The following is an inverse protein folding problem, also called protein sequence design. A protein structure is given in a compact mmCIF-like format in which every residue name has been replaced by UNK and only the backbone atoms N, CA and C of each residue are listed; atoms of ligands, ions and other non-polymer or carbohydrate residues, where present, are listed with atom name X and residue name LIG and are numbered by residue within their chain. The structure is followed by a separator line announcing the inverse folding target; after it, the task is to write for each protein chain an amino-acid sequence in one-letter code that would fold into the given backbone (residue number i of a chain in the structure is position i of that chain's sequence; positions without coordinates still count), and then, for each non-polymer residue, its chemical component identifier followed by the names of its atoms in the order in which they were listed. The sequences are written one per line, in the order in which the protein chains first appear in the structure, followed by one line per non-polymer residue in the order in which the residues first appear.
data_IF_546481780882
#
_entry.id   IF_546481780882
#
_cell.length_a   1.000
_cell.length_b   1.000
_cell.length_c   1.000
_cell.angle_alpha   90.00
_cell.angle_beta   90.00
_cell.angle_gamma   90.00
#
_symmetry.space_group_name_H-M   'P 1'
#
loop_
_entity.id
_entity.type
_entity.pdbx_description
1 polymer ?
#
# COMPACT_ATOMS: atom_id res chain seq x y z
N UNK A 1 -70.32 36.50 46.04
CA UNK A 1 -70.29 36.89 44.63
C UNK A 1 -69.69 35.64 43.35
N UNK A 2 -70.69 34.82 43.26
CA UNK A 2 -71.09 34.59 41.93
C UNK A 2 -71.04 35.68 40.88
N UNK A 3 -71.09 34.89 39.93
CA UNK A 3 -71.14 33.53 38.92
C UNK A 3 -70.08 33.51 37.65
N UNK A 4 -69.81 32.71 37.13
CA UNK A 4 -70.60 31.06 37.08
C UNK A 4 -69.74 30.38 36.29
N UNK A 5 -69.68 28.90 35.86
CA UNK A 5 -68.89 27.77 35.33
C UNK A 5 -70.28 27.55 34.48
N UNK A 6 -70.11 26.77 33.05
CA UNK A 6 -69.83 25.57 32.77
C UNK A 6 -69.42 25.05 31.54
N UNK A 7 -68.40 23.55 31.39
CA UNK A 7 -68.18 22.49 30.51
C UNK A 7 -67.49 23.17 29.17
N UNK A 8 -67.19 22.05 28.88
CA UNK A 8 -66.47 20.54 29.19
C UNK A 8 -65.91 20.02 27.91
N UNK A 9 -64.87 18.96 27.79
CA UNK A 9 -64.48 18.52 26.84
C UNK A 9 -63.05 18.56 27.56
N UNK A 10 -62.19 16.86 27.58
CA UNK A 10 -61.31 16.43 27.62
C UNK A 10 -61.25 14.79 26.99
N UNK A 11 -60.45 14.22 26.10
CA UNK A 11 -59.27 14.39 25.40
C UNK A 11 -58.88 13.75 24.65
N UNK A 12 -58.24 14.46 23.16
CA UNK A 12 -57.41 13.62 22.31
C UNK A 12 -55.63 14.19 22.01
N UNK A 13 -55.02 12.71 22.56
CA UNK A 13 -53.86 13.29 22.19
C UNK A 13 -53.41 13.58 20.75
N UNK A 14 -52.41 13.88 20.27
CA UNK A 14 -52.24 13.40 18.64
C UNK A 14 -50.47 14.81 18.94
N UNK A 15 -49.81 13.49 19.20
CA UNK A 15 -48.49 13.41 18.15
C UNK A 15 -47.39 14.25 18.14
N UNK A 16 -45.56 14.12 18.51
CA UNK A 16 -45.39 15.01 17.88
C UNK A 16 -45.05 14.48 16.48
N UNK A 17 -44.39 15.66 16.02
CA UNK A 17 -44.00 15.61 14.56
C UNK A 17 -42.87 14.50 14.16
N UNK A 18 -42.53 13.72 13.14
CA UNK A 18 -41.27 13.35 12.97
C UNK A 18 -40.33 13.99 12.48
N UNK A 19 -38.93 14.12 12.59
CA UNK A 19 -38.10 14.34 11.71
C UNK A 19 -37.66 13.54 10.73
N UNK A 20 -38.89 13.45 9.77
CA UNK A 20 -38.43 12.46 8.77
C UNK A 20 -37.70 13.36 7.29
N UNK A 21 -36.62 12.60 7.05
CA UNK A 21 -35.75 12.68 6.18
C UNK A 21 -35.15 14.16 5.39
N UNK A 22 -34.30 14.55 6.24
CA UNK A 22 -33.48 16.02 5.18
C UNK A 22 -32.43 15.00 4.43
N UNK A 23 -33.21 14.11 3.28
CA UNK A 23 -32.19 14.16 2.12
C UNK A 23 -31.23 15.15 2.01
N UNK A 24 -29.84 14.89 1.64
CA UNK A 24 -28.95 15.94 0.80
C UNK A 24 -29.68 17.15 -0.10
N UNK A 25 -29.37 18.03 -0.10
CA UNK A 25 -30.34 19.01 -1.04
C UNK A 25 -29.42 18.72 -2.30
N UNK A 26 -30.26 18.26 -3.86
CA UNK A 26 -29.55 18.52 -5.18
C UNK A 26 -28.18 19.39 -5.15
N UNK A 27 -28.15 20.74 -4.52
CA UNK A 27 -26.66 21.52 -4.55
C UNK A 27 -25.75 20.99 -3.87
N UNK A 28 -25.82 20.16 -2.53
CA UNK A 28 -24.69 19.90 -2.13
C UNK A 28 -24.69 18.56 -2.89
N UNK A 29 -25.44 17.26 -3.39
CA UNK A 29 -24.63 16.28 -4.30
C UNK A 29 -24.09 16.91 -5.34
N UNK A 30 -24.53 18.23 -5.68
CA UNK A 30 -23.89 18.52 -6.76
C UNK A 30 -22.37 19.65 -6.41
N UNK A 31 -22.21 20.18 -5.48
CA UNK A 31 -20.73 19.71 -5.03
C UNK A 31 -20.00 19.04 -4.55
N UNK A 32 -20.08 18.08 -3.93
CA UNK A 32 -19.36 17.17 -3.86
C UNK A 32 -19.23 15.96 -4.78
N UNK A 33 -19.89 15.92 -5.90
CA UNK A 33 -19.78 15.94 -7.44
C UNK A 33 -18.33 16.25 -8.37
N UNK A 34 -18.80 17.44 -7.57
CA UNK A 34 -17.93 18.50 -8.46
C UNK A 34 -16.40 18.67 -7.64
N UNK A 35 -16.33 18.26 -6.19
CA UNK A 35 -15.14 18.17 -5.75
C UNK A 35 -14.37 17.42 -5.96
N UNK A 36 -15.25 15.71 -5.91
CA UNK A 36 -14.90 14.63 -6.39
C UNK A 36 -13.93 14.58 -7.48
N UNK A 37 -14.59 15.00 -8.83
CA UNK A 37 -14.06 15.54 -10.31
C UNK A 37 -13.11 16.36 -9.89
N UNK A 38 -13.27 17.31 -9.59
CA UNK A 38 -11.92 18.06 -9.02
C UNK A 38 -10.33 17.15 -8.64
N UNK A 39 -10.86 16.48 -7.84
CA UNK A 39 -10.13 15.29 -6.78
C UNK A 39 -9.69 14.57 -7.86
N UNK A 40 -10.05 14.10 -8.59
CA UNK A 40 -9.95 12.72 -9.86
C UNK A 40 -9.13 13.67 -11.06
N UNK A 41 -9.64 15.26 -11.53
CA UNK A 41 -8.74 15.76 -12.29
C UNK A 41 -7.54 15.87 -11.67
N UNK A 42 -7.40 16.28 -10.46
CA UNK A 42 -5.94 16.40 -10.17
C UNK A 42 -5.10 15.10 -9.81
N UNK A 43 -5.73 14.08 -9.47
CA UNK A 43 -5.03 12.79 -9.88
C UNK A 43 -4.43 12.29 -10.63
N UNK A 44 -5.06 12.49 -11.77
CA UNK A 44 -4.61 12.31 -13.32
C UNK A 44 -3.79 12.82 -13.75
N UNK A 45 -3.28 14.36 -13.34
CA UNK A 45 -2.06 14.75 -13.52
C UNK A 45 -0.59 13.99 -13.44
N UNK A 46 -0.70 13.15 -12.85
CA UNK A 46 0.08 12.30 -11.93
C UNK A 46 0.26 11.02 -12.86
N UNK A 47 0.77 11.22 -13.74
CA UNK A 47 1.39 9.75 -14.76
C UNK A 47 1.93 9.14 -13.91
N UNK A 48 1.90 7.78 -13.53
CA UNK A 48 2.79 6.85 -13.01
C UNK A 48 3.58 6.09 -14.34
N UNK A 49 4.52 6.05 -14.48
CA UNK A 49 4.98 5.37 -16.01
C UNK A 49 5.41 3.89 -15.43
N UNK A 50 5.88 3.96 -14.28
CA UNK A 50 5.59 2.41 -14.05
C UNK A 50 4.62 1.66 -13.54
N UNK A 51 3.72 2.58 -12.69
CA UNK A 51 2.60 1.78 -12.14
C UNK A 51 1.80 1.60 -12.98
N UNK A 52 1.36 2.22 -13.88
CA UNK A 52 0.49 2.14 -15.54
C UNK A 52 0.26 1.07 -16.05
N UNK A 53 1.74 0.23 -15.72
CA UNK A 53 2.20 -1.33 -16.55
C UNK A 53 1.83 -2.04 -15.05
N UNK A 54 1.80 -1.98 -14.55
CA UNK A 54 1.68 -3.03 -13.52
C UNK A 54 0.39 -3.84 -13.39
N UNK A 55 0.27 -4.89 -13.06
CA UNK A 55 -1.17 -5.70 -12.55
C UNK A 55 -1.48 -5.15 -10.70
N UNK A 56 -2.14 -4.07 -11.15
CA UNK A 56 -2.49 -3.41 -9.76
C UNK A 56 -3.85 -2.53 -10.28
N UNK A 57 -4.74 -1.69 -9.68
CA UNK A 57 -6.16 -1.32 -9.21
C UNK A 57 -5.49 -0.18 -10.07
N UNK A 58 -6.47 0.50 -11.16
CA UNK A 58 -4.73 1.96 -11.47
C UNK A 58 -6.60 3.02 -11.51
N UNK A 59 -5.82 3.90 -11.26
CA UNK A 59 -7.23 5.33 -10.84
C UNK A 59 -8.24 5.82 -11.76
N UNK A 60 -8.15 5.20 -13.26
CA UNK A 60 -9.55 4.98 -13.84
C UNK A 60 -10.67 3.88 -13.81
N UNK A 61 -10.26 3.16 -12.33
CA UNK A 61 -11.30 1.95 -12.37
C UNK A 61 -11.62 2.26 -10.82
N UNK A 62 -11.57 3.24 -9.77
CA UNK A 62 -11.68 3.87 -9.01
C UNK A 62 -13.24 4.38 -8.61
N UNK A 63 -13.66 3.47 -8.02
CA UNK A 63 -15.27 3.59 -7.88
C UNK A 63 -16.37 3.31 -8.73
N UNK A 64 -15.64 2.14 -9.60
CA UNK A 64 -16.53 1.50 -10.14
C UNK A 64 -16.69 0.03 -9.35
N UNK A 65 -18.36 -0.35 -9.37
CA UNK A 65 -18.61 -1.07 -8.38
C UNK A 65 -19.11 -2.42 -9.07
N UNK A 66 -18.95 -2.42 -10.57
CA UNK A 66 -18.77 -3.27 -11.53
C UNK A 66 -17.78 -4.91 -11.79
N UNK A 67 -16.53 -4.43 -11.23
CA UNK A 67 -15.37 -5.15 -11.11
C UNK A 67 -15.49 -6.19 -10.35
N UNK A 68 -14.94 -7.45 -10.86
CA UNK A 68 -15.09 -8.93 -10.21
C UNK A 68 -14.08 -8.66 -9.25
N UNK A 69 -14.33 -9.61 -8.05
CA UNK A 69 -13.14 -9.61 -7.54
C UNK A 69 -12.48 -11.00 -7.79
N UNK A 70 -10.31 -10.59 -7.73
CA UNK A 70 -9.64 -11.64 -8.30
C UNK A 70 -8.82 -11.13 -8.64
N UNK A 71 -7.83 -12.23 -9.40
CA UNK A 71 -6.73 -11.35 -9.79
C UNK A 71 -6.88 -10.67 -11.28
N UNK A 72 -6.28 -9.23 -11.27
CA UNK A 72 -5.81 -8.58 -12.46
C UNK A 72 -5.44 -8.89 -13.79
N UNK A 73 -4.68 -9.64 -13.40
CA UNK A 73 -3.74 -10.75 -14.63
C UNK A 73 -4.12 -12.63 -14.17
N UNK A 74 -4.79 -13.25 -14.96
CA UNK A 74 -4.65 -14.42 -14.68
C UNK A 74 -3.08 -15.21 -14.22
N UNK A 75 -3.08 -16.39 -13.59
CA UNK A 75 -1.61 -16.34 -13.46
C UNK A 75 -0.48 -16.67 -13.93
N UNK A 76 0.40 -16.46 -14.29
CA UNK A 76 1.55 -17.11 -15.62
C UNK A 76 2.17 -18.14 -14.75
N UNK A 77 1.84 -19.24 -16.43
CA UNK A 77 2.75 -20.48 -16.00
C UNK A 77 4.40 -20.14 -15.70
N UNK A 78 5.03 -21.01 -15.15
CA UNK A 78 6.66 -21.26 -14.44
C UNK A 78 6.99 -21.32 -15.52
N UNK A 79 7.01 -21.61 -16.66
CA UNK A 79 7.55 -21.49 -17.88
C UNK A 79 7.69 -20.44 -18.93
N UNK A 80 6.78 -19.89 -18.51
CA UNK A 80 6.78 -18.44 -19.44
C UNK A 80 7.47 -17.52 -18.46
N UNK A 81 7.55 -17.64 -17.32
CA UNK A 81 8.32 -16.62 -16.22
C UNK A 81 9.54 -16.79 -16.86
N UNK A 82 10.38 -15.42 -17.13
CA UNK A 82 12.15 -15.15 -17.45
C UNK A 82 12.62 -15.75 -16.23
N UNK A 83 13.63 -16.62 -16.85
CA UNK A 83 13.82 -17.68 -15.58
C UNK A 83 15.57 -16.58 -15.18
N UNK A 84 16.18 -15.84 -16.25
CA UNK A 84 17.62 -14.83 -16.29
C UNK A 84 16.52 -13.77 -15.57
N UNK A 85 17.72 -13.15 -14.62
CA UNK A 85 17.49 -12.27 -13.63
C UNK A 85 17.31 -11.12 -15.03
N UNK A 86 16.67 -9.58 -14.14
CA UNK A 86 16.21 -8.24 -15.20
C UNK A 86 17.89 -7.88 -14.68
N UNK A 87 18.07 -7.23 -16.22
CA UNK A 87 19.00 -6.27 -16.82
C UNK A 87 18.91 -4.97 -15.63
N UNK A 88 20.66 -5.22 -14.80
CA UNK A 88 21.12 -4.14 -14.02
C UNK A 88 21.57 -3.52 -15.44
N UNK A 89 22.07 -1.95 -14.69
CA UNK A 89 23.33 -1.50 -15.50
C UNK A 89 24.86 -1.62 -15.10
N UNK A 90 25.48 -1.86 -16.11
CA UNK A 90 26.65 -2.69 -15.96
C UNK A 90 27.95 -1.99 -14.86
N UNK A 91 27.17 -1.28 -13.99
CA UNK A 91 28.27 -0.87 -13.00
C UNK A 91 27.94 -1.75 -11.89
N UNK A 92 26.60 -2.22 -11.77
CA UNK A 92 25.75 -3.19 -10.70
C UNK A 92 25.22 -4.57 -10.97
N UNK A 93 25.46 -5.34 -9.88
CA UNK A 93 25.03 -6.85 -9.94
C UNK A 93 24.27 -6.74 -8.97
N UNK A 94 23.29 -8.54 -9.18
CA UNK A 94 22.33 -8.64 -8.11
C UNK A 94 23.11 -9.62 -6.87
N UNK A 95 22.54 -9.43 -5.82
CA UNK A 95 22.90 -10.56 -5.11
C UNK A 95 21.35 -10.94 -4.22
N UNK A 96 21.80 -12.49 -3.82
CA UNK A 96 21.12 -12.73 -2.92
C UNK A 96 21.26 -12.62 -1.43
N UNK A 97 20.45 -12.11 -0.44
CA UNK A 97 20.68 -12.17 1.06
C UNK A 97 20.35 -12.87 2.09
N UNK A 98 21.40 -13.57 2.41
CA UNK A 98 21.01 -14.88 3.98
C UNK A 98 20.74 -13.60 4.81
N UNK A 99 20.16 -13.83 5.85
CA UNK A 99 20.03 -13.68 6.98
C UNK A 99 20.37 -14.38 8.00
N UNK A 100 20.94 -15.19 7.84
CA UNK A 100 21.93 -15.85 8.71
C UNK A 100 23.39 -15.62 8.59
N UNK A 101 24.05 -15.08 7.40
CA UNK A 101 25.16 -14.88 7.70
C UNK A 101 25.28 -13.05 8.54
N UNK A 102 26.27 -13.03 9.35
CA UNK A 102 26.43 -11.93 10.15
C UNK A 102 27.26 -11.04 10.04
N UNK A 103 27.92 -11.17 8.35
CA UNK A 103 28.15 -9.59 7.29
C UNK A 103 27.31 -8.78 6.84
N UNK A 104 26.28 -10.07 6.34
CA UNK A 104 24.85 -9.77 5.42
C UNK A 104 23.90 -9.06 5.88
N UNK A 105 23.91 -9.61 7.38
CA UNK A 105 22.85 -9.28 8.35
C UNK A 105 22.94 -7.68 8.87
N UNK A 106 24.74 -7.64 8.53
CA UNK A 106 24.79 -6.11 9.47
C UNK A 106 24.69 -5.09 8.52
N UNK A 107 25.18 -5.41 7.07
CA UNK A 107 25.15 -4.75 6.09
C UNK A 107 23.38 -4.05 5.46
N UNK A 108 22.25 -5.47 5.53
CA UNK A 108 20.96 -4.73 5.76
C UNK A 108 20.70 -4.15 6.94
N UNK A 109 20.93 -4.37 7.65
CA UNK A 109 20.74 -3.29 8.97
C UNK A 109 21.46 -1.91 8.58
N UNK A 110 22.68 -2.30 8.19
CA UNK A 110 23.36 -0.90 8.02
C UNK A 110 22.35 0.07 6.38
N UNK A 111 22.20 -0.36 5.96
CA UNK A 111 21.16 -0.04 5.17
C UNK A 111 20.13 0.51 5.19
N UNK A 112 19.43 -0.20 6.10
CA UNK A 112 18.09 0.29 6.45
C UNK A 112 18.26 1.79 7.54
N UNK A 113 18.90 1.36 8.68
CA UNK A 113 19.13 2.27 9.29
C UNK A 113 19.47 3.96 8.78
N UNK A 114 20.34 3.90 7.54
CA UNK A 114 20.90 4.89 7.08
C UNK A 114 19.99 5.71 5.92
N UNK A 115 18.73 4.57 5.29
CA UNK A 115 17.52 4.96 4.20
C UNK A 115 16.61 4.50 4.21
N UNK A 116 16.21 3.95 5.36
CA UNK A 116 14.77 3.60 5.24
C UNK A 116 14.15 5.19 5.46
N UNK A 117 12.47 4.45 5.48
CA UNK A 117 11.56 5.08 5.56
C UNK A 117 12.07 6.72 6.76
N UNK A 118 12.24 7.77 6.54
CA UNK A 118 12.39 9.14 7.48
C UNK A 118 10.95 9.39 7.31
N UNK A 119 10.42 10.38 8.59
CA UNK A 119 9.30 11.35 8.39
C UNK A 119 9.72 12.31 7.46
N UNK A 120 8.38 13.04 7.55
CA UNK A 120 8.26 14.70 6.75
C UNK A 120 8.83 15.37 6.61
N UNK A 121 9.58 14.93 8.53
CA UNK A 121 10.09 16.55 9.40
C UNK A 121 11.71 15.89 9.68
N UNK A 122 11.92 14.38 8.78
CA UNK A 122 13.37 13.75 9.56
C UNK A 122 13.83 14.11 10.60
N UNK A 123 12.68 13.85 11.47
CA UNK A 123 13.10 13.89 13.16
C UNK A 123 13.60 12.29 13.89
N UNK A 124 12.55 11.55 12.97
CA UNK A 124 12.68 10.10 12.74
C UNK A 124 13.49 8.87 11.81
N UNK A 125 13.78 8.04 11.96
CA UNK A 125 13.69 6.51 11.40
C UNK A 125 13.71 5.73 11.80
N UNK A 126 13.02 4.78 11.01
CA UNK A 126 12.94 3.17 11.64
C UNK A 126 14.30 2.64 11.60
N UNK A 127 14.75 2.56 12.96
CA UNK A 127 15.98 1.64 13.36
C UNK A 127 15.38 -0.09 13.60
N UNK A 128 15.31 -0.60 12.71
CA UNK A 128 15.26 -2.44 13.46
C UNK A 128 16.20 -3.07 13.76
N UNK A 129 16.40 -3.74 14.52
CA UNK A 129 17.53 -4.29 15.17
C UNK A 129 17.72 -5.92 13.92
N UNK A 130 18.69 -6.22 14.65
CA UNK A 130 19.10 -7.45 13.60
C UNK A 130 18.77 -8.21 13.97
N UNK A 131 18.13 -8.78 15.31
CA UNK A 131 17.43 -9.57 15.94
C UNK A 131 16.01 -9.88 15.27
N UNK A 132 15.58 -8.39 15.26
CA UNK A 132 14.11 -8.07 14.64
C UNK A 132 14.06 -8.75 13.02
N UNK A 133 15.00 -8.33 11.70
CA UNK A 133 15.43 -8.32 10.84
C UNK A 133 15.33 -10.15 10.46
N UNK A 134 15.88 -11.00 11.26
CA UNK A 134 16.40 -11.96 11.21
C UNK A 134 14.53 -12.57 12.04
N UNK A 135 14.04 -12.75 12.92
CA UNK A 135 12.73 -13.21 13.17
C UNK A 135 11.72 -12.73 11.48
N UNK A 136 11.47 -11.17 11.10
CA UNK A 136 10.71 -10.70 10.28
C UNK A 136 11.07 -11.44 8.92
N UNK A 137 12.42 -11.87 8.33
CA UNK A 137 12.43 -11.94 7.42
C UNK A 137 12.57 -13.58 7.18
N UNK A 138 12.77 -14.76 8.30
CA UNK A 138 12.68 -15.87 8.70
C UNK A 138 11.02 -16.48 8.81
N UNK A 139 10.12 -16.57 8.73
CA UNK A 139 9.01 -17.17 8.42
C UNK A 139 9.07 -18.54 8.70
N UNK A 140 8.22 -19.18 9.02
CA UNK A 140 8.32 -21.41 8.51
C UNK A 140 7.98 -20.96 6.69
N UNK A 141 9.04 -21.68 5.86
CA UNK A 141 8.87 -22.16 4.84
C UNK A 141 9.51 -20.44 4.21
N UNK A 142 10.01 -19.72 4.49
CA UNK A 142 10.48 -18.68 3.55
C UNK A 142 11.72 -18.84 2.44
N UNK A 143 11.96 -18.40 1.81
CA UNK A 143 13.09 -18.36 0.59
C UNK A 143 13.88 -17.35 0.48
N UNK A 144 15.29 -18.07 0.89
CA UNK A 144 16.29 -16.37 0.51
C UNK A 144 16.54 -16.13 -0.36
N UNK A 145 16.33 -16.43 -1.77
CA UNK A 145 16.15 -16.25 -3.04
C UNK A 145 15.31 -15.04 -3.44
N UNK A 146 14.27 -14.95 -2.35
CA UNK A 146 13.34 -13.84 -2.55
C UNK A 146 13.64 -12.47 -1.19
N UNK A 147 15.14 -12.34 -1.00
CA UNK A 147 15.90 -11.35 -0.34
C UNK A 147 16.66 -10.60 -1.17
N UNK A 148 16.93 -9.54 -2.14
CA UNK A 148 16.94 -9.16 -3.13
C UNK A 148 17.57 -7.96 -2.78
N UNK A 149 19.11 -8.09 -3.40
CA UNK A 149 19.91 -6.96 -3.33
C UNK A 149 20.83 -6.33 -4.66
N UNK A 150 20.74 -5.41 -4.41
CA UNK A 150 21.61 -4.94 -5.51
C UNK A 150 22.91 -4.46 -5.22
N UNK A 151 24.24 -4.31 -5.48
CA UNK A 151 25.52 -3.95 -4.98
C UNK A 151 26.14 -3.37 -6.36
N UNK A 152 27.06 -2.46 -6.06
CA UNK A 152 28.57 -1.83 -7.22
C UNK A 152 29.28 -3.20 -7.36
N UNK A 153 29.65 -3.56 -8.47
CA UNK A 153 30.29 -4.53 -8.68
C UNK A 153 31.86 -4.37 -8.00
N UNK A 154 32.37 -2.63 -7.96
CA UNK A 154 33.72 -2.26 -7.80
C UNK A 154 34.06 -2.64 -6.72
N UNK A 155 33.31 -2.13 -5.78
CA UNK A 155 33.24 -1.62 -4.12
C UNK A 155 32.45 -2.32 -3.40
N UNK A 156 31.86 -3.75 -4.22
CA UNK A 156 30.90 -4.64 -3.39
C UNK A 156 30.03 -3.98 -2.95
N UNK A 157 29.74 -2.52 -2.34
CA UNK A 157 28.51 -2.37 -1.84
C UNK A 157 27.12 -1.79 -1.82
N UNK A 158 26.26 -2.92 -0.93
CA UNK A 158 24.87 -2.90 -1.61
C UNK A 158 24.20 -1.26 -1.94
N UNK A 159 23.00 -1.20 -2.32
CA UNK A 159 22.38 0.20 -3.01
C UNK A 159 21.41 0.18 -2.59
N UNK A 160 20.67 -1.05 -2.62
CA UNK A 160 19.29 -1.18 -2.51
C UNK A 160 19.02 -2.65 -1.91
N UNK A 161 18.28 -2.33 -1.49
CA UNK A 161 17.18 -4.21 -0.91
C UNK A 161 15.84 -3.98 -1.08
N UNK A 162 14.96 -5.55 -0.94
CA UNK A 162 13.68 -5.73 -1.16
C UNK A 162 13.89 -7.51 -0.86
N UNK A 163 12.23 -7.33 0.28
CA UNK A 163 12.38 -8.54 0.80
C UNK A 163 10.94 -9.02 0.34
N UNK A 164 10.95 -10.74 -0.37
CA UNK A 164 9.36 -11.27 0.00
C UNK A 164 9.38 -12.32 0.66
N UNK A 165 8.24 -12.06 1.65
CA UNK A 165 8.14 -13.77 2.46
C UNK A 165 6.89 -14.42 2.26
N UNK A 166 6.83 -15.31 2.00
CA UNK A 166 5.51 -16.09 2.34
C UNK A 166 4.17 -15.93 3.34
N UNK A 167 3.09 -15.53 2.65
CA UNK A 167 1.97 -14.72 3.53
C UNK A 167 0.58 -15.82 2.67
N UNK A 168 -0.15 -16.00 4.14
CA UNK A 168 -1.21 -16.45 3.96
C UNK A 168 -2.34 -15.74 4.14
N UNK A 169 -3.39 -14.84 3.04
CA UNK A 169 -3.84 -13.41 3.28
C UNK A 169 -5.52 -14.28 2.88
N UNK A 170 -6.58 -13.77 3.66
CA UNK A 170 -7.94 -13.95 3.93
C UNK A 170 -8.38 -13.01 3.13
N UNK A 171 -8.64 -13.10 1.59
CA UNK A 171 -9.96 -11.82 0.87
C UNK A 171 -11.20 -12.41 0.66
N UNK A 172 -11.94 -12.21 1.57
CA UNK A 172 -13.21 -12.22 2.23
C UNK A 172 -13.67 -14.01 2.21
N UNK A 173 -13.92 -14.88 1.49
CA UNK A 173 -14.23 -16.20 1.13
C UNK A 173 -12.87 -17.19 1.20
N UNK A 174 -12.08 -16.52 0.27
CA UNK A 174 -10.77 -17.08 -0.31
C UNK A 174 -9.64 -17.00 0.01
N UNK A 175 -8.39 -17.78 0.50
CA UNK A 175 -7.63 -17.57 0.77
C UNK A 175 -6.60 -18.12 -0.01
N UNK A 176 -5.85 -16.93 0.02
CA UNK A 176 -4.19 -17.03 -1.20
C UNK A 176 -3.07 -16.92 -0.38
N UNK A 177 -2.88 -17.96 -1.34
CA UNK A 177 -0.62 -17.91 -1.15
C UNK A 177 -0.16 -16.82 -1.31
N UNK A 178 0.12 -16.03 -0.98
CA UNK A 178 1.52 -14.74 -1.69
C UNK A 178 2.48 -14.13 -1.39
N UNK A 179 3.29 -13.34 -1.51
CA UNK A 179 4.30 -13.05 -1.15
C UNK A 179 4.17 -11.43 -0.33
N UNK A 180 4.57 -11.44 0.65
CA UNK A 180 4.78 -10.13 1.85
C UNK A 180 5.49 -9.51 0.72
N UNK A 181 6.07 -8.06 0.63
CA UNK A 181 6.78 -7.41 0.18
C UNK A 181 7.48 -6.52 1.52
N UNK A 182 8.46 -6.30 1.87
CA UNK A 182 8.60 -5.52 2.48
C UNK A 182 10.36 -5.49 2.56
N UNK A 183 10.65 -3.83 3.45
CA UNK A 183 12.04 -3.66 3.59
C UNK A 183 12.41 -3.11 2.12
N UNK A 184 11.39 -2.82 0.93
CA UNK A 184 12.40 -1.85 -0.48
C UNK A 184 13.10 -0.89 0.09
N UNK A 185 14.25 -0.48 -0.15
CA UNK A 185 14.72 0.74 0.43
C UNK A 185 15.94 0.71 -1.09
N UNK A 186 16.55 2.33 -0.77
CA UNK A 186 17.98 2.17 -2.01
C UNK A 186 18.53 3.82 -0.96
N UNK A 187 19.21 3.84 -1.82
CA UNK A 187 20.70 4.68 -1.50
C UNK A 187 19.77 5.47 -2.25
N UNK A 188 20.20 7.52 -2.09
CA UNK A 188 19.89 8.59 -2.76
C UNK A 188 20.26 8.78 -3.81
N UNK A 189 21.54 8.24 -3.74
CA UNK A 189 22.57 8.04 -5.01
C UNK A 189 22.01 6.79 -6.31
N UNK A 190 21.36 6.15 -5.88
CA UNK A 190 20.92 5.03 -6.67
C UNK A 190 19.29 5.61 -7.45
N UNK A 191 18.52 6.26 -6.25
CA UNK A 191 17.14 7.22 -7.21
C UNK A 191 17.91 8.09 -8.03
N UNK A 192 18.45 8.71 -7.44
CA UNK A 192 18.88 9.84 -8.81
C UNK A 192 18.88 9.37 -9.78
N UNK A 193 19.65 7.87 -9.75
CA UNK A 193 19.82 7.41 -11.33
C UNK A 193 18.10 6.75 -12.57
N UNK A 194 17.27 7.38 -11.75
CA UNK A 194 16.17 6.55 -12.10
C UNK A 194 16.20 5.22 -12.52
N UNK A 195 16.43 4.42 -11.55
CA UNK A 195 16.83 2.98 -11.33
C UNK A 195 15.64 2.16 -10.63
N UNK A 196 14.69 3.50 -10.09
CA UNK A 196 13.60 2.72 -9.19
C UNK A 196 12.31 3.75 -9.32
N UNK A 197 11.04 3.45 -8.87
CA UNK A 197 9.88 3.37 -9.88
C UNK A 197 9.72 4.68 -9.43
N UNK A 198 8.81 5.07 -11.10
CA UNK A 198 8.54 6.55 -11.17
C UNK A 198 7.14 6.34 -11.93
#
# INVERSE_FOLDING_TARGET
MVDSNPSSGSPEETQNPNPDGNAPAESDLALDNLAQKVQESLSLDQRHKFWETQPVGQFKDIGNPTLPEGPIEPPTPLSEVKQEPYNLPNLYEWVTCDIHDEQMCDEIYTLLANNYVEDDENMFRFNYSKEFLRWALQPPGYFTARHIGVRVKTSKKMVAFITGIPARIRVRDEVVNMAEINFCVSTRSFEQRGLLLS
#
